data_IF_481087839968
#
_entry.id   IF_481087839968
#
_cell.length_a   1.000
_cell.length_b   1.000
_cell.length_c   1.000
_cell.angle_alpha   90.00
_cell.angle_beta   90.00
_cell.angle_gamma   90.00
#
_symmetry.space_group_name_H-M   'P 1'
#
loop_
_entity.id
_entity.type
_entity.pdbx_description
1 polymer ?
#
# COMPACT_ATOMS: atom_id res chain seq x y z
N UNK A 1 21.12 11.10 19.95
CA UNK A 1 21.02 10.48 19.00
C UNK A 1 19.56 9.94 19.76
N UNK A 2 18.41 10.22 19.91
CA UNK A 2 17.07 10.08 20.12
C UNK A 2 16.41 9.09 18.89
N UNK A 3 15.74 8.19 19.44
CA UNK A 3 15.45 7.13 19.55
C UNK A 3 13.57 7.64 18.67
N UNK A 4 13.57 8.07 17.40
CA UNK A 4 12.29 8.56 16.37
C UNK A 4 11.15 7.41 16.34
N UNK A 5 10.40 7.29 16.99
CA UNK A 5 9.71 5.91 17.03
C UNK A 5 9.13 5.91 16.22
N UNK A 6 9.54 4.40 15.28
CA UNK A 6 8.67 3.54 14.13
C UNK A 6 6.99 3.98 14.38
N UNK A 7 6.34 4.32 14.79
CA UNK A 7 4.87 4.26 15.22
C UNK A 7 3.95 5.21 14.53
N UNK A 8 4.46 5.76 13.38
CA UNK A 8 3.46 6.77 12.74
C UNK A 8 4.00 6.81 11.18
N UNK A 9 4.25 5.29 10.68
CA UNK A 9 4.45 5.41 9.37
C UNK A 9 3.11 5.16 8.36
N UNK A 10 2.73 4.29 9.03
CA UNK A 10 1.33 3.92 7.98
C UNK A 10 0.48 4.72 7.79
N UNK A 11 0.00 5.56 8.46
CA UNK A 11 -1.46 7.01 8.59
C UNK A 11 -0.37 7.95 7.65
N UNK A 12 1.05 7.95 7.37
CA UNK A 12 1.13 8.62 6.64
C UNK A 12 1.58 8.04 5.28
N UNK A 13 1.71 6.95 5.51
CA UNK A 13 1.77 6.18 3.99
C UNK A 13 0.39 6.35 3.22
N UNK A 14 -0.57 6.09 4.35
CA UNK A 14 -2.11 6.04 3.40
C UNK A 14 -2.33 7.75 3.24
N UNK A 15 -2.06 8.85 3.91
CA UNK A 15 -1.80 10.26 3.38
C UNK A 15 -1.35 10.95 2.00
N UNK A 16 -0.30 10.26 1.89
CA UNK A 16 0.78 10.11 1.11
C UNK A 16 0.17 9.32 -0.44
N UNK A 17 -0.27 8.21 0.06
CA UNK A 17 -0.76 7.58 -1.30
C UNK A 17 -2.07 8.08 -1.51
N UNK A 18 -2.97 8.47 -0.79
CA UNK A 18 -4.05 9.77 -1.09
C UNK A 18 -4.02 10.93 -1.73
N UNK A 19 -2.90 12.01 -1.69
CA UNK A 19 -2.23 12.53 -2.62
C UNK A 19 -2.36 12.02 -4.01
N UNK A 20 -1.37 10.64 -3.69
CA UNK A 20 -0.58 10.58 -5.20
C UNK A 20 -1.36 9.91 -6.11
N UNK A 21 -2.77 9.74 -5.42
CA UNK A 21 -4.46 9.16 -6.11
C UNK A 21 -4.91 10.33 -6.79
N UNK A 22 -4.76 11.77 -5.95
CA UNK A 22 -5.80 13.11 -6.42
C UNK A 22 -4.34 13.25 -7.33
N UNK A 23 -3.63 13.31 -7.26
CA UNK A 23 -2.11 14.18 -8.12
C UNK A 23 -2.15 13.74 -9.42
N UNK A 24 -2.82 15.21 -10.61
CA UNK A 24 -2.99 14.77 -12.29
C UNK A 24 -1.53 14.65 -12.81
N UNK A 25 -0.26 14.79 -12.61
CA UNK A 25 0.77 14.54 -13.25
C UNK A 25 0.92 13.04 -12.81
N UNK A 26 0.54 12.41 -12.14
CA UNK A 26 0.72 10.72 -12.16
C UNK A 26 -0.15 9.60 -13.38
N UNK A 27 0.59 9.23 -14.23
CA UNK A 27 -0.27 8.39 -14.79
C UNK A 27 -0.88 7.88 -14.69
N UNK A 28 -1.79 7.53 -15.37
CA UNK A 28 -3.48 6.53 -14.90
C UNK A 28 -2.91 5.33 -14.27
N UNK A 29 -1.92 4.29 -15.54
CA UNK A 29 -1.50 3.37 -15.18
C UNK A 29 -0.84 2.98 -13.55
N UNK A 30 0.05 4.29 -13.06
CA UNK A 30 0.55 3.69 -12.20
C UNK A 30 -0.38 3.95 -10.97
N UNK A 31 -1.78 4.85 -11.04
CA UNK A 31 -2.60 4.80 -10.45
C UNK A 31 -3.28 3.13 -10.47
N UNK A 32 -3.87 2.75 -11.45
CA UNK A 32 -4.58 1.42 -11.45
C UNK A 32 -3.26 0.73 -10.55
N UNK A 33 -1.73 0.63 -10.58
CA UNK A 33 -1.13 -0.08 -9.60
C UNK A 33 -1.47 -0.07 -8.04
N UNK A 34 -2.18 0.68 -8.00
CA UNK A 34 -2.46 1.10 -6.24
C UNK A 34 -3.78 0.30 -6.04
N UNK A 35 -4.58 0.56 -7.11
CA UNK A 35 -6.23 0.23 -6.96
C UNK A 35 -6.27 -1.25 -7.20
N UNK A 36 -5.22 -1.95 -7.61
CA UNK A 36 -4.82 -3.21 -8.31
C UNK A 36 -4.55 -4.30 -6.59
N UNK A 37 -3.41 -3.48 -6.44
CA UNK A 37 -2.72 -4.33 -4.87
C UNK A 37 -3.98 -3.93 -3.43
N UNK A 38 -4.72 -3.03 -4.04
CA UNK A 38 -6.18 -2.61 -2.57
C UNK A 38 -7.15 -3.85 -3.37
N UNK A 39 -7.40 -4.33 -4.47
CA UNK A 39 -8.52 -4.79 -4.80
C UNK A 39 -7.81 -6.29 -4.36
N UNK A 40 -6.61 -6.77 -4.68
CA UNK A 40 -5.98 -7.78 -4.26
C UNK A 40 -6.11 -7.85 -3.02
N UNK A 41 -5.90 -6.93 -2.04
CA UNK A 41 -6.10 -7.26 -0.62
C UNK A 41 -7.11 -7.48 -0.07
N UNK A 42 -8.85 -6.79 -1.00
CA UNK A 42 -9.78 -7.05 -0.35
C UNK A 42 -10.65 -8.46 -0.89
N UNK A 43 -10.04 -8.96 -2.29
CA UNK A 43 -10.31 -9.69 -2.89
C UNK A 43 -9.85 -11.25 -2.55
N UNK A 44 -8.65 -11.29 -1.77
CA UNK A 44 -7.92 -12.52 -1.85
C UNK A 44 -8.74 -13.34 -0.95
N UNK A 45 -9.47 -12.86 0.11
CA UNK A 45 -10.56 -13.35 0.90
C UNK A 45 -11.78 -14.36 0.39
N UNK A 46 -11.68 -14.03 -0.94
CA UNK A 46 -13.21 -14.56 -1.75
C UNK A 46 -12.67 -15.49 -2.57
N UNK A 47 -11.28 -15.42 -3.27
CA UNK A 47 -10.71 -16.45 -4.27
C UNK A 47 -10.38 -18.07 -3.79
N UNK A 48 -10.28 -17.82 -2.59
CA UNK A 48 -9.32 -19.59 -1.90
C UNK A 48 -10.48 -19.99 -0.51
N UNK A 49 -12.17 -20.39 -1.29
CA UNK A 49 -12.91 -21.29 -0.09
C UNK A 49 -11.82 -22.58 0.00
N UNK A 50 -11.31 -22.80 1.30
CA UNK A 50 -11.47 -24.17 2.02
C UNK A 50 -9.95 -24.32 2.31
N UNK A 51 -8.96 -23.60 2.51
CA UNK A 51 -7.46 -24.16 2.72
C UNK A 51 -6.18 -23.24 3.54
N UNK A 52 -6.40 -22.39 4.05
CA UNK A 52 -5.21 -21.45 4.84
C UNK A 52 -5.90 -20.60 5.38
N UNK A 53 -6.43 -20.36 6.59
CA UNK A 53 -6.92 -19.53 7.41
C UNK A 53 -5.98 -18.95 8.00
N UNK A 54 -4.33 -19.31 8.15
CA UNK A 54 -3.04 -19.06 8.77
C UNK A 54 -1.98 -18.32 7.27
N UNK A 55 -2.57 -18.78 6.48
CA UNK A 55 -1.66 -18.32 5.59
C UNK A 55 -1.78 -16.92 4.92
N UNK A 56 -3.03 -16.61 4.58
CA UNK A 56 -4.26 -15.56 4.35
C UNK A 56 -3.14 -14.15 4.71
N UNK A 57 -3.41 -13.96 6.55
CA UNK A 57 -2.78 -12.95 6.68
C UNK A 57 -0.83 -12.32 6.64
N UNK A 58 -0.21 -13.12 6.08
CA UNK A 58 1.14 -12.83 5.90
C UNK A 58 1.31 -12.42 4.21
N UNK A 59 0.71 -12.88 3.41
CA UNK A 59 0.24 -12.70 1.50
C UNK A 59 -0.09 -11.30 1.61
N UNK A 60 -1.39 -10.88 2.39
CA UNK A 60 -1.73 -9.95 2.50
C UNK A 60 -0.73 -8.59 2.95
N UNK A 61 0.15 -8.74 3.79
CA UNK A 61 0.69 -7.62 4.37
C UNK A 61 1.99 -7.54 3.49
N UNK A 62 2.51 -8.99 2.81
CA UNK A 62 3.43 -9.12 1.78
C UNK A 62 3.10 -7.98 0.56
N UNK A 63 1.52 -8.13 -0.02
CA UNK A 63 1.42 -7.38 -0.93
C UNK A 63 1.34 -6.01 -0.82
N UNK A 64 0.42 -5.44 0.14
CA UNK A 64 0.71 -3.59 0.76
C UNK A 64 2.19 -3.40 0.75
N UNK A 65 3.36 -4.46 1.32
CA UNK A 65 4.55 -3.74 1.71
C UNK A 65 5.19 -3.51 0.72
N UNK A 66 5.15 -4.72 -0.18
CA UNK A 66 5.56 -4.63 -1.77
C UNK A 66 4.99 -3.62 -2.68
N UNK A 67 4.00 -3.12 -2.55
CA UNK A 67 3.04 -1.85 -3.02
C UNK A 67 3.68 -0.30 -2.98
N UNK A 68 4.17 -0.06 -1.40
CA UNK A 68 4.91 0.75 -0.78
C UNK A 68 6.08 0.62 -1.36
N UNK A 69 6.88 -0.26 -1.14
CA UNK A 69 8.14 -0.21 -1.61
C UNK A 69 8.34 -0.13 -2.97
N UNK A 70 7.40 -0.61 -3.92
CA UNK A 70 7.75 -0.74 -5.07
C UNK A 70 7.38 1.06 -5.85
N UNK A 71 5.82 1.84 -5.03
CA UNK A 71 6.33 2.93 -5.15
C UNK A 71 6.34 4.11 -3.96
N UNK A 72 7.60 3.46 -3.16
CA UNK A 72 8.31 4.17 -2.35
C UNK A 72 9.06 5.65 -3.31
N UNK A 73 9.33 5.67 -4.17
CA UNK A 73 10.48 6.62 -4.94
C UNK A 73 9.65 7.92 -4.88
N UNK A 74 8.04 7.44 -5.41
CA UNK A 74 6.95 8.42 -5.64
C UNK A 74 6.29 8.63 -5.04
N UNK A 75 6.27 7.76 -3.90
CA UNK A 75 5.67 8.65 -2.83
C UNK A 75 6.32 9.71 -2.04
N UNK A 76 7.64 9.63 -1.83
CA UNK A 76 8.89 10.56 -1.10
C UNK A 76 8.06 12.27 -1.25
N UNK A 77 7.96 12.73 -2.25
CA UNK A 77 7.05 13.81 -2.47
C UNK A 77 5.91 13.94 -1.37
N UNK A 78 5.20 13.30 -1.44
CA UNK A 78 4.24 13.11 -0.76
C UNK A 78 3.48 13.04 0.88
N UNK A 79 4.95 12.74 0.85
CA UNK A 79 5.05 12.53 2.66
C UNK A 79 5.34 13.82 3.32
N UNK A 80 5.03 14.96 2.85
CA UNK A 80 5.42 16.13 3.46
C UNK A 80 4.29 16.77 3.43
N UNK A 81 2.95 16.59 2.55
CA UNK A 81 1.46 16.61 3.31
C UNK A 81 1.03 15.78 4.31
#
# INVERSE_FOLDING_TARGET
MERAGKKITFAKDIKALFYYMRDSYIPWYRKAIVVAGLVYFIVPLDAIPDFAPIIGYLDDLGVITSLLKYLGKELVPYYKY
#
